data_IF_584493965116
#
_entry.id   IF_584493965116
#
_cell.length_a   1.000
_cell.length_b   1.000
_cell.length_c   1.000
_cell.angle_alpha   90.00
_cell.angle_beta   90.00
_cell.angle_gamma   90.00
#
_symmetry.space_group_name_H-M   'P 1'
#
loop_
_entity.id
_entity.type
_entity.pdbx_description
1 polymer ?
#
# COMPACT_ATOMS: atom_id res chain seq x y z
N UNK A 1 -12.99 -4.10 -3.82
CA UNK A 1 -11.81 -3.15 -3.56
C UNK A 1 -11.84 -1.92 -3.59
N UNK A 2 -10.93 -1.18 -2.73
CA UNK A 2 -11.34 0.30 -2.49
C UNK A 2 -10.55 0.99 -3.63
N UNK A 3 -11.20 2.33 -4.27
CA UNK A 3 -10.10 2.85 -5.45
C UNK A 3 -8.87 3.19 -4.45
N UNK A 4 -8.27 3.83 -5.76
CA UNK A 4 -6.85 4.96 -5.32
C UNK A 4 -6.85 5.67 -4.31
N UNK A 5 -8.34 6.42 -4.50
CA UNK A 5 -8.32 7.82 -3.65
C UNK A 5 -8.86 7.43 -2.26
N UNK A 6 -9.86 6.43 -2.63
CA UNK A 6 -9.92 5.98 -0.56
C UNK A 6 -9.19 5.18 -0.22
N UNK A 7 -8.04 4.48 -0.52
CA UNK A 7 -6.84 4.22 -0.03
C UNK A 7 -5.80 5.17 0.48
N UNK A 8 -5.71 6.22 -0.58
CA UNK A 8 -5.11 7.60 -0.35
C UNK A 8 -5.32 8.16 0.79
N UNK A 9 -6.41 8.58 0.90
CA UNK A 9 -7.34 9.17 1.69
C UNK A 9 -7.30 8.42 3.37
N UNK A 10 -7.47 6.91 3.41
CA UNK A 10 -7.25 6.20 4.88
C UNK A 10 -5.81 6.47 5.22
N UNK A 11 -5.07 6.22 4.01
CA UNK A 11 -3.64 6.21 4.77
C UNK A 11 -2.68 7.87 5.35
N UNK A 12 -3.35 8.92 4.65
CA UNK A 12 -3.10 9.97 4.33
C UNK A 12 -4.31 10.44 6.19
N UNK A 13 -5.54 9.56 6.51
CA UNK A 13 -6.11 10.32 8.06
C UNK A 13 -5.12 10.02 8.95
N UNK A 14 -5.20 10.52 10.29
CA UNK A 14 -4.83 10.17 11.66
C UNK A 14 -5.28 9.24 12.38
N UNK A 15 -6.66 7.91 11.76
CA UNK A 15 -7.42 7.43 11.82
C UNK A 15 -6.56 6.13 12.10
N UNK A 16 -6.19 5.68 13.01
CA UNK A 16 -5.73 4.51 13.66
C UNK A 16 -6.30 2.99 13.07
N UNK A 17 -5.40 2.33 11.95
CA UNK A 17 -5.92 1.65 11.22
C UNK A 17 -5.23 0.09 11.61
N UNK A 18 -6.17 -0.79 12.00
CA UNK A 18 -4.97 -2.41 12.44
C UNK A 18 -4.19 -2.61 11.55
N UNK A 19 -3.65 -4.06 12.22
CA UNK A 19 -2.75 -4.25 11.34
C UNK A 19 -3.05 -5.11 10.64
N UNK A 20 -4.46 -5.86 11.03
CA UNK A 20 -5.27 -6.50 9.43
C UNK A 20 -5.94 -5.81 8.23
N UNK A 21 -6.47 -4.37 8.60
CA UNK A 21 -6.40 -3.07 8.22
C UNK A 21 -5.94 -2.93 6.96
N UNK A 22 -4.22 -2.56 7.64
CA UNK A 22 -2.92 -2.02 6.86
C UNK A 22 -2.78 -3.77 5.46
N UNK A 23 -2.90 -4.62 6.54
CA UNK A 23 -2.68 -6.14 5.56
C UNK A 23 -3.61 -6.23 3.99
N UNK A 24 -4.82 -5.99 4.27
CA UNK A 24 -5.83 -5.89 3.41
C UNK A 24 -5.46 -4.86 2.65
N UNK A 25 -5.00 -3.24 2.95
CA UNK A 25 -4.81 -2.45 2.25
C UNK A 25 -3.67 -2.47 1.45
N UNK A 26 -2.55 -3.12 1.78
CA UNK A 26 -1.86 -3.46 1.05
C UNK A 26 -1.94 -4.85 -0.54
N UNK A 27 -2.61 -5.58 -0.13
CA UNK A 27 -3.59 -6.54 -1.27
C UNK A 27 -3.83 -5.84 -2.07
N UNK A 28 -5.28 -5.02 -1.50
CA UNK A 28 -5.72 -4.16 -2.92
C UNK A 28 -5.18 -3.00 -3.65
N UNK A 29 -4.09 -2.22 -3.26
CA UNK A 29 -2.50 -1.56 -3.41
C UNK A 29 -2.24 -2.90 -4.48
N UNK A 30 -2.02 -4.02 -4.31
CA UNK A 30 -1.50 -4.90 -5.27
C UNK A 30 -2.05 -5.24 -6.33
N UNK A 31 -3.39 -5.48 -6.04
CA UNK A 31 -4.88 -5.94 -6.61
C UNK A 31 -5.15 -4.81 -8.18
N UNK A 32 -4.80 -3.66 -7.66
CA UNK A 32 -4.75 -2.28 -9.32
C UNK A 32 -3.58 -2.72 -9.85
N UNK A 33 -3.04 -2.44 -9.13
CA UNK A 33 -1.50 -3.28 -10.29
C UNK A 33 -1.99 -4.30 -11.24
N UNK A 34 -2.14 -5.45 -10.56
CA UNK A 34 -2.57 -6.67 -11.25
C UNK A 34 -3.79 -6.33 -12.55
N UNK A 35 -4.81 -5.67 -12.00
CA UNK A 35 -6.27 -5.59 -12.90
C UNK A 35 -5.82 -4.31 -14.07
N UNK A 36 -5.06 -3.37 -13.80
CA UNK A 36 -4.08 -2.28 -14.87
C UNK A 36 -3.49 -3.20 -15.63
N UNK A 37 -3.52 -4.19 -15.85
CA UNK A 37 -3.02 -5.81 -16.74
C UNK A 37 -3.93 -6.36 -17.28
N UNK A 38 -5.06 -5.99 -17.18
CA UNK A 38 -6.15 -7.01 -17.32
C UNK A 38 -5.76 -8.58 -17.11
N UNK A 39 -5.30 -8.59 -15.98
CA UNK A 39 -5.22 -9.77 -15.09
C UNK A 39 -6.24 -10.04 -13.87
N UNK A 40 -6.62 -10.93 -13.47
CA UNK A 40 -8.03 -11.22 -12.42
C UNK A 40 -6.41 -11.36 -11.27
N UNK A 41 -6.62 -10.63 -9.93
CA UNK A 41 -6.54 -11.11 -8.97
C UNK A 41 -6.21 -12.04 -8.15
N UNK A 42 -5.16 -13.31 -7.91
CA UNK A 42 -4.99 -14.72 -7.60
C UNK A 42 -5.45 -14.10 -5.96
N UNK A 43 -6.05 -15.70 -6.08
CA UNK A 43 -6.87 -15.75 -4.16
C UNK A 43 -5.63 -16.55 -3.69
N UNK A 44 -4.69 -17.23 -4.79
CA UNK A 44 -3.19 -18.14 -4.19
C UNK A 44 -2.96 -17.62 -2.88
N UNK A 45 -2.15 -18.04 -2.16
CA UNK A 45 -1.23 -17.96 -1.52
C UNK A 45 -0.07 -18.17 -1.29
N UNK A 46 1.05 -17.66 -0.62
CA UNK A 46 2.52 -17.52 -1.22
C UNK A 46 2.96 -16.96 0.33
N UNK A 47 3.60 -18.55 0.86
CA UNK A 47 4.18 -17.83 2.10
C UNK A 47 2.92 -18.25 3.10
N UNK A 48 2.12 -18.42 3.26
CA UNK A 48 0.43 -17.98 3.45
C UNK A 48 0.05 -16.99 3.53
N UNK A 49 0.41 -15.87 2.79
CA UNK A 49 -0.01 -14.67 1.98
C UNK A 49 -0.74 -14.52 0.82
N UNK A 50 -1.59 -13.80 0.77
CA UNK A 50 -2.01 -13.55 -0.83
C UNK A 50 -1.39 -11.93 -1.50
N UNK A 51 -0.59 -11.39 -0.10
CA UNK A 51 -0.05 -9.99 -0.90
C UNK A 51 1.25 -10.49 -1.60
N UNK A 52 1.98 -11.91 -0.99
CA UNK A 52 3.42 -12.29 -1.65
C UNK A 52 2.84 -12.81 -3.48
N UNK A 53 1.47 -13.44 -3.19
CA UNK A 53 1.14 -14.08 -4.42
C UNK A 53 0.60 -13.39 -5.44
N UNK A 54 0.11 -11.99 -5.14
CA UNK A 54 -0.37 -10.93 -5.54
C UNK A 54 1.21 -10.10 -6.47
N UNK A 55 1.93 -9.74 -5.86
CA UNK A 55 3.37 -9.63 -5.87
C UNK A 55 4.08 -10.54 -6.74
N UNK A 56 4.14 -11.66 -6.75
CA UNK A 56 4.54 -12.26 -7.47
C UNK A 56 4.15 -12.59 -8.91
N UNK A 57 2.45 -12.17 -9.06
CA UNK A 57 1.95 -12.43 -10.18
C UNK A 57 2.20 -10.76 -11.21
N UNK A 58 2.09 -9.61 -9.99
CA UNK A 58 2.32 -8.30 -10.93
C UNK A 58 3.86 -7.86 -11.31
N UNK A 59 5.03 -8.66 -10.48
CA UNK A 59 5.96 -8.70 -11.15
C UNK A 59 6.74 -9.26 -12.26
N UNK A 60 5.65 -10.50 -12.86
CA UNK A 60 5.96 -11.27 -13.73
C UNK A 60 6.19 -10.53 -14.88
N UNK A 61 7.45 -10.65 -15.84
CA UNK A 61 8.31 -9.93 -16.63
C UNK A 61 8.29 -7.77 -16.41
N UNK A 62 8.23 -8.13 -15.03
CA UNK A 62 8.87 -6.42 -15.23
C UNK A 62 9.70 -6.33 -13.63
N UNK A 63 11.13 -6.39 -14.18
CA UNK A 63 11.99 -6.02 -13.23
C UNK A 63 11.75 -4.79 -12.47
N UNK A 64 11.55 -3.95 -12.63
CA UNK A 64 11.35 -2.79 -11.98
C UNK A 64 10.06 -3.03 -10.64
N UNK A 65 9.45 -3.33 -11.09
CA UNK A 65 7.67 -3.59 -10.40
C UNK A 65 8.70 -4.82 -9.10
N UNK A 66 8.98 -5.83 -9.43
CA UNK A 66 9.67 -6.73 -8.86
C UNK A 66 10.41 -5.98 -7.65
N UNK A 67 10.72 -4.23 -7.70
CA UNK A 67 11.96 -4.11 -6.22
C UNK A 67 11.25 -3.65 -5.20
N UNK A 68 9.37 -3.86 -5.19
CA UNK A 68 8.76 -3.67 -4.05
C UNK A 68 8.43 -5.40 -3.01
N UNK A 69 9.40 -5.96 -3.75
CA UNK A 69 9.32 -7.17 -3.01
C UNK A 69 9.63 -6.99 -1.46
N UNK A 70 10.55 -6.62 -1.45
CA UNK A 70 10.93 -6.47 0.26
C UNK A 70 9.87 -5.47 1.39
N UNK A 71 9.76 -4.50 0.44
CA UNK A 71 7.71 -4.01 1.15
C UNK A 71 7.29 -4.72 1.28
N UNK A 72 6.94 -5.45 0.85
CA UNK A 72 5.67 -6.66 0.95
C UNK A 72 6.71 -7.44 2.20
N UNK A 73 7.28 -7.94 2.16
CA UNK A 73 8.59 -8.88 3.10
C UNK A 73 7.96 -8.43 4.40
N UNK A 74 8.39 -6.54 4.71
CA UNK A 74 8.53 -5.85 5.51
C UNK A 74 7.14 -5.40 5.94
N UNK A 75 6.11 -5.56 5.47
CA UNK A 75 4.28 -5.56 5.78
C UNK A 75 4.18 -6.87 6.47
N UNK A 76 4.72 -7.97 6.26
CA UNK A 76 3.97 -9.04 6.33
C UNK A 76 5.18 -9.05 7.76
N UNK A 77 6.52 -9.24 8.21
CA UNK A 77 6.84 -9.05 9.06
C UNK A 77 6.37 -8.08 10.65
N UNK A 78 5.87 -6.91 10.14
CA UNK A 78 5.47 -6.16 11.37
C UNK A 78 3.86 -6.69 11.25
N UNK A 79 3.34 -7.21 10.54
CA UNK A 79 1.68 -8.00 10.52
C UNK A 79 2.10 -9.04 11.74
N UNK A 80 2.56 -9.95 11.21
CA UNK A 80 3.40 -11.35 12.47
C UNK A 80 4.14 -10.52 13.68
N UNK A 81 4.49 -9.94 13.83
CA UNK A 81 5.30 -9.13 15.24
C UNK A 81 3.99 -8.66 15.70
N UNK A 82 3.07 -8.09 15.19
CA UNK A 82 1.55 -7.52 16.09
C UNK A 82 0.56 -8.44 16.35
N UNK A 83 0.39 -9.46 15.38
CA UNK A 83 -0.41 -10.82 15.80
C UNK A 83 0.10 -11.82 16.56
N UNK A 84 1.13 -12.67 16.43
CA UNK A 84 2.37 -13.23 17.43
C UNK A 84 2.31 -13.07 18.97
N UNK A 85 2.61 -11.54 18.63
CA UNK A 85 2.80 -11.04 19.99
C UNK A 85 2.16 -9.67 20.79
N UNK A 86 0.74 -10.13 20.97
CA UNK A 86 -0.30 -8.62 20.99
C UNK A 86 0.13 -8.01 22.16
N UNK A 87 0.80 -8.23 23.09
CA UNK A 87 1.32 -8.00 24.43
C UNK A 87 2.64 -7.45 24.52
N UNK A 88 3.10 -7.27 23.38
CA UNK A 88 4.65 -6.81 23.73
C UNK A 88 4.53 -4.87 23.93
N UNK A 89 5.34 -4.28 24.37
CA UNK A 89 5.68 -3.32 25.11
C UNK A 89 5.51 -1.98 23.68
N UNK A 90 5.99 -2.12 22.19
CA UNK A 90 6.34 -1.93 21.27
C UNK A 90 5.21 -2.05 20.43
N UNK A 91 3.88 -2.50 20.61
CA UNK A 91 3.04 -2.88 19.75
C UNK A 91 2.51 -1.54 18.84
N UNK A 92 2.42 -0.36 19.61
CA UNK A 92 1.88 0.96 18.98
C UNK A 92 3.06 1.49 17.74
N UNK A 93 3.89 1.15 18.20
CA UNK A 93 5.39 1.61 17.01
C UNK A 93 5.12 0.83 15.70
N UNK A 94 4.84 -0.60 16.08
CA UNK A 94 4.67 -1.49 15.22
C UNK A 94 4.02 -1.35 13.81
N UNK A 95 2.94 -1.02 14.88
CA UNK A 95 1.59 -0.52 13.81
C UNK A 95 1.93 0.92 13.01
N UNK A 96 2.33 1.54 13.23
CA UNK A 96 3.25 2.58 13.17
C UNK A 96 3.56 2.64 11.89
N UNK A 97 5.05 2.31 12.21
CA UNK A 97 5.85 1.13 10.54
C UNK A 97 5.20 0.78 10.27
N UNK A 98 3.85 -0.35 10.31
CA UNK A 98 3.25 -1.21 9.09
C UNK A 98 2.55 0.05 8.53
N UNK A 99 2.20 1.02 8.85
CA UNK A 99 1.43 2.44 8.40
C UNK A 99 2.18 2.92 7.42
N UNK A 100 3.65 3.43 7.56
CA UNK A 100 3.89 3.76 7.08
C UNK A 100 5.25 3.11 5.58
N UNK A 101 4.88 1.65 6.05
CA UNK A 101 5.34 0.28 4.95
C UNK A 101 4.29 0.54 3.99
N UNK A 102 3.16 0.57 4.55
CA UNK A 102 1.86 0.53 3.63
C UNK A 102 1.54 1.67 2.87
N UNK A 103 2.00 3.00 3.23
CA UNK A 103 1.76 4.21 2.02
C UNK A 103 2.94 4.18 1.23
N UNK A 104 4.10 3.44 1.88
CA UNK A 104 5.51 3.26 0.61
C UNK A 104 5.04 2.36 -0.81
N UNK A 105 4.40 1.18 -0.30
CA UNK A 105 3.64 0.35 -1.13
C UNK A 105 2.71 1.02 -2.28
N UNK A 106 1.62 2.17 -1.38
CA UNK A 106 0.72 2.76 -2.13
C UNK A 106 1.42 3.74 -3.09
N UNK A 107 2.55 4.66 -2.78
CA UNK A 107 2.94 5.97 -3.49
C UNK A 107 4.16 4.93 -4.60
N UNK A 108 4.99 3.94 -4.28
CA UNK A 108 5.64 2.82 -5.13
C UNK A 108 4.56 2.24 -6.67
N UNK A 109 3.07 1.99 -6.23
CA UNK A 109 2.08 1.72 -7.33
C UNK A 109 1.47 1.98 -7.82
N UNK A 110 1.03 3.79 -6.99
CA UNK A 110 0.47 4.54 -7.91
C UNK A 110 1.39 5.18 -9.06
N UNK A 111 2.39 5.59 -8.84
CA UNK A 111 4.03 5.84 -9.19
C UNK A 111 4.24 5.12 -10.59
N UNK A 112 3.63 4.03 -10.42
CA UNK A 112 4.11 2.76 -11.60
C UNK A 112 3.16 3.13 -12.35
N UNK A 113 2.34 2.62 -12.13
CA UNK A 113 0.50 3.30 -12.71
C UNK A 113 0.53 3.80 -13.35
N UNK A 114 1.17 5.80 -12.72
CA UNK A 114 0.72 6.41 -13.66
C UNK A 114 1.91 6.84 -15.17
N UNK A 115 2.92 6.49 -14.09
CA UNK A 115 4.42 5.77 -15.49
C UNK A 115 3.89 5.02 -16.47
N UNK A 116 2.65 3.98 -16.17
CA UNK A 116 2.51 3.34 -17.07
C UNK A 116 1.08 3.41 -17.96
N UNK A 117 0.84 4.58 -17.48
CA UNK A 117 -0.13 5.61 -17.79
C UNK A 117 -1.62 4.78 -17.93
N UNK A 118 -1.37 3.83 -17.14
CA UNK A 118 -2.37 2.69 -16.69
C UNK A 118 -3.77 3.43 -15.28
N UNK A 119 -4.61 3.52 -15.83
CA UNK A 119 -5.71 4.07 -14.70
C UNK A 119 -6.03 5.44 -15.04
N UNK A 120 -6.85 5.96 -13.90
CA UNK A 120 -7.84 7.11 -14.16
C UNK A 120 -6.97 7.79 -13.34
N UNK A 121 -6.00 8.95 -13.91
CA UNK A 121 -5.24 9.75 -13.07
C UNK A 121 -6.06 11.41 -13.27
N UNK A 122 -6.95 11.63 -12.40
CA UNK A 122 -7.76 12.74 -11.77
C UNK A 122 -6.48 13.44 -11.45
N UNK A 123 -6.13 14.86 -12.97
CA UNK A 123 -4.83 15.96 -12.63
C UNK A 123 -5.62 17.09 -11.32
N UNK A 124 -6.43 16.63 -10.22
CA UNK A 124 -6.53 17.65 -9.42
C UNK A 124 -5.12 17.38 -7.87
N UNK A 125 -3.69 17.95 -9.21
CA UNK A 125 -2.48 18.61 -8.94
C UNK A 125 -3.45 19.55 -7.28
N UNK A 126 -3.47 19.13 -6.07
CA UNK A 126 -3.68 19.79 -4.70
C UNK A 126 -1.97 20.12 -4.69
N UNK A 127 -1.93 21.33 -4.72
CA UNK A 127 -0.69 22.41 -4.23
C UNK A 127 -0.15 21.62 -3.23
N UNK A 128 0.83 21.00 -3.58
CA UNK A 128 1.57 20.37 -1.97
C UNK A 128 2.01 21.55 -1.02
N UNK A 129 1.75 22.75 -1.56
CA UNK A 129 2.00 24.24 -0.66
C UNK A 129 1.11 25.19 0.07
N UNK A 130 -0.20 24.34 -0.75
CA UNK A 130 -1.55 24.88 0.00
C UNK A 130 -1.78 25.23 1.27
N UNK A 131 -0.98 25.08 2.36
CA UNK A 131 -0.89 25.21 3.14
C UNK A 131 0.46 26.41 3.90
N UNK A 132 -0.28 27.36 3.45
CA UNK A 132 0.68 28.75 4.76
C UNK A 132 -0.35 29.97 3.93
N UNK A 133 -0.96 30.64 3.52
CA UNK A 133 -1.44 31.71 2.87
C UNK A 133 -2.73 32.08 3.15
N UNK A 134 -2.29 31.97 5.12
CA UNK A 134 -3.32 32.77 6.53
C UNK A 134 -2.54 33.65 7.19
N UNK A 135 -1.31 33.87 6.61
CA UNK A 135 -0.87 35.34 7.33
C UNK A 135 -0.37 36.34 6.40
N UNK A 136 -1.29 37.15 5.86
CA UNK A 136 -1.82 38.36 5.00
C UNK A 136 -3.38 38.82 6.13
N UNK A 137 -3.01 39.28 7.48
CA UNK A 137 -3.65 41.06 8.16
C UNK A 137 -2.98 41.69 7.65
#
# INVERSE_FOLDING_TARGET
MRTLAEIGSILESDQSTSAEGLLVLGEEILEHWVLAKDLIPTDDKKEGFRLLALHKQGSKGDASFNACRETCRELLYHYNLITMEPKHSEILQRLQMMGLITSHLFYFVAGKLENAQLGEFCCSSKNVRAKNDLSAR
#
